data_IF_233888590552
#
_entry.id   IF_233888590552
#
_cell.length_a   1.000
_cell.length_b   1.000
_cell.length_c   1.000
_cell.angle_alpha   90.00
_cell.angle_beta   90.00
_cell.angle_gamma   90.00
#
_symmetry.space_group_name_H-M   'P 1'
#
loop_
_entity.id
_entity.type
_entity.pdbx_description
1 polymer ?
#
# COMPACT_ATOMS: atom_id res chain seq x y z
N UNK A 1 -3.37 5.80 27.04
CA UNK A 1 -3.80 4.90 26.30
C UNK A 1 -4.18 5.90 24.78
N UNK A 2 -3.11 6.51 24.15
CA UNK A 2 -3.10 7.48 22.92
C UNK A 2 -2.59 6.52 21.97
N UNK A 3 -2.39 6.18 20.74
CA UNK A 3 -1.53 6.34 19.35
C UNK A 3 -2.10 5.00 18.85
N UNK A 4 -2.94 4.34 18.51
CA UNK A 4 -3.33 3.11 17.69
C UNK A 4 -3.78 3.89 16.20
N UNK A 5 -4.71 4.89 16.47
CA UNK A 5 -5.59 6.09 15.21
C UNK A 5 -4.19 6.75 14.79
N UNK A 6 -3.43 7.78 15.64
CA UNK A 6 -2.47 8.65 15.27
C UNK A 6 -1.06 8.33 14.58
N UNK A 7 -0.64 6.92 14.72
CA UNK A 7 0.07 6.41 13.91
C UNK A 7 -0.73 5.71 12.51
N UNK A 8 -1.68 5.24 12.99
CA UNK A 8 -2.46 5.15 11.67
C UNK A 8 -2.46 6.06 10.54
N UNK A 9 -2.87 7.05 11.14
CA UNK A 9 -2.98 8.11 9.63
C UNK A 9 -1.87 9.26 9.45
N UNK A 10 -0.97 8.68 10.43
CA UNK A 10 0.75 8.93 10.25
C UNK A 10 1.24 8.33 8.56
N UNK A 11 1.15 6.59 8.62
CA UNK A 11 1.09 6.05 7.76
C UNK A 11 0.54 6.68 6.31
N UNK A 12 -1.21 7.07 6.81
CA UNK A 12 -1.45 7.27 5.21
C UNK A 12 -1.07 8.48 4.46
N UNK A 13 -1.13 9.24 5.67
CA UNK A 13 -0.38 10.66 5.24
C UNK A 13 0.90 10.45 4.62
N UNK A 14 1.91 9.54 5.08
CA UNK A 14 3.29 9.53 4.67
C UNK A 14 2.82 8.25 3.42
N UNK A 15 1.89 7.50 3.32
CA UNK A 15 1.64 6.78 1.67
C UNK A 15 1.01 8.10 0.99
N UNK A 16 0.44 8.87 0.97
CA UNK A 16 -0.51 9.61 0.02
C UNK A 16 0.49 10.31 -0.54
N UNK A 17 1.51 11.57 0.31
CA UNK A 17 2.64 12.07 0.32
C UNK A 17 3.67 11.84 -0.69
N UNK A 18 4.17 10.33 -0.28
CA UNK A 18 5.05 9.57 -1.27
C UNK A 18 4.42 9.59 -2.67
N UNK A 19 3.36 9.04 -2.70
CA UNK A 19 2.44 9.27 -4.25
C UNK A 19 2.16 10.27 -4.98
N UNK A 20 1.97 10.78 -4.46
CA UNK A 20 1.22 12.34 -4.77
C UNK A 20 2.55 13.25 -5.55
N UNK A 21 3.49 12.84 -5.14
CA UNK A 21 4.68 13.19 -5.66
C UNK A 21 5.44 12.42 -7.20
N UNK A 22 4.46 12.23 -7.36
CA UNK A 22 4.82 10.95 -8.53
C UNK A 22 5.90 9.85 -8.32
N UNK A 23 5.62 8.90 -9.16
CA UNK A 23 6.92 7.46 -9.12
C UNK A 23 7.91 8.23 -9.87
N UNK A 24 8.20 8.76 -10.26
CA UNK A 24 9.89 9.11 -10.59
C UNK A 24 10.33 9.99 -9.66
N UNK A 25 9.70 10.33 -8.73
CA UNK A 25 10.64 11.20 -7.68
C UNK A 25 10.64 10.28 -5.95
N UNK A 26 9.69 9.46 -6.28
CA UNK A 26 10.13 8.61 -4.90
C UNK A 26 11.19 7.60 -5.31
N UNK A 27 12.21 7.56 -4.08
CA UNK A 27 13.22 6.12 -4.24
C UNK A 27 12.67 5.40 -4.35
N UNK A 28 12.80 3.93 -4.80
CA UNK A 28 12.53 2.87 -4.73
C UNK A 28 12.64 2.39 -2.98
N UNK A 29 13.63 3.03 -2.26
CA UNK A 29 13.69 2.35 -0.74
C UNK A 29 12.65 3.16 0.21
N UNK A 30 12.37 4.57 -0.22
CA UNK A 30 10.88 5.04 0.08
C UNK A 30 9.70 4.21 0.12
N UNK A 31 9.48 3.62 -1.13
CA UNK A 31 8.36 3.14 -1.59
C UNK A 31 8.31 1.63 -0.70
N UNK A 32 9.36 1.34 -1.05
CA UNK A 32 9.48 -0.06 0.36
C UNK A 32 9.32 0.00 1.51
N UNK A 33 9.88 1.24 2.18
CA UNK A 33 9.73 1.77 3.62
C UNK A 33 8.29 1.87 3.91
N UNK A 34 7.21 2.51 2.99
CA UNK A 34 6.35 2.55 3.14
C UNK A 34 5.46 1.17 3.58
N UNK A 35 5.52 0.16 2.36
CA UNK A 35 4.84 -1.32 2.00
C UNK A 35 5.21 -2.19 3.47
N UNK A 36 6.85 -1.88 3.95
CA UNK A 36 7.59 -2.41 5.39
C UNK A 36 6.50 -2.01 6.57
N UNK A 37 6.33 -0.76 6.44
CA UNK A 37 5.33 -0.12 7.81
C UNK A 37 3.83 -0.89 7.70
N UNK A 38 3.26 -0.53 6.61
CA UNK A 38 1.90 -0.91 5.99
C UNK A 38 1.79 -2.92 6.62
N UNK A 39 2.93 -3.49 6.20
CA UNK A 39 3.01 -4.73 6.73
C UNK A 39 2.92 -5.35 8.23
N UNK A 40 4.01 -4.34 8.78
CA UNK A 40 3.92 -4.64 10.63
C UNK A 40 2.71 -4.33 11.03
N UNK A 41 2.19 -2.75 10.49
CA UNK A 41 0.55 -2.55 10.84
C UNK A 41 -0.55 -3.39 10.65
N UNK A 42 -0.19 -4.53 9.69
CA UNK A 42 -1.21 -5.48 9.63
C UNK A 42 -1.17 -6.74 10.49
N UNK A 43 0.19 -7.29 10.65
CA UNK A 43 0.78 -8.20 11.45
C UNK A 43 -0.16 -7.70 12.81
N UNK A 44 0.42 -6.45 13.38
CA UNK A 44 -0.33 -5.80 14.67
C UNK A 44 -2.01 -6.08 14.62
N UNK A 45 -2.48 -5.96 13.78
CA UNK A 45 -3.88 -5.97 13.68
C UNK A 45 -4.57 -7.07 13.79
N UNK A 46 -3.42 -8.56 13.42
CA UNK A 46 -4.38 -9.67 13.63
C UNK A 46 -5.36 -9.88 12.98
N UNK A 47 -5.95 -9.58 11.72
CA UNK A 47 -7.07 -9.63 11.54
C UNK A 47 -7.07 -9.55 10.00
N UNK A 48 -7.58 -11.45 10.33
CA UNK A 48 -7.52 -12.43 8.90
C UNK A 48 -8.08 -11.91 7.85
N UNK A 49 -8.98 -10.59 7.70
CA UNK A 49 -9.63 -10.11 6.65
C UNK A 49 -8.50 -9.68 6.00
N UNK A 50 -7.51 -9.09 6.34
CA UNK A 50 -6.29 -8.20 6.11
C UNK A 50 -5.27 -9.30 5.38
N UNK A 51 -5.19 -10.01 5.35
CA UNK A 51 -4.17 -11.28 5.32
C UNK A 51 -3.81 -11.11 3.67
N UNK A 52 -4.75 -11.31 3.12
CA UNK A 52 -4.99 -11.00 1.35
C UNK A 52 -4.65 -9.42 1.16
N UNK A 53 -4.35 -8.65 1.64
CA UNK A 53 -3.57 -7.66 1.50
C UNK A 53 -2.17 -7.44 1.87
N UNK A 54 -1.99 -8.29 3.33
CA UNK A 54 -0.46 -8.38 3.57
C UNK A 54 0.43 -9.44 2.56
N UNK A 55 -0.27 -10.36 1.98
CA UNK A 55 0.34 -11.07 0.99
C UNK A 55 0.86 -10.25 -0.03
N UNK A 56 -0.41 -9.61 -1.40
CA UNK A 56 -0.09 -9.01 -2.37
C UNK A 56 1.07 -7.61 -1.92
N UNK A 57 0.97 -6.85 -0.54
CA UNK A 57 2.10 -6.03 -0.15
C UNK A 57 3.74 -6.29 -0.18
N UNK A 58 3.76 -8.17 0.41
CA UNK A 58 4.76 -8.87 0.34
C UNK A 58 5.16 -8.98 -1.45
N UNK A 59 4.22 -9.23 -2.38
CA UNK A 59 4.61 -9.55 -3.88
C UNK A 59 5.23 -8.13 -3.87
N UNK A 60 4.39 -6.75 -3.84
CA UNK A 60 4.83 -5.80 -4.35
C UNK A 60 5.87 -5.32 -3.91
N UNK A 61 6.33 -5.75 -2.63
CA UNK A 61 7.85 -5.61 -2.18
C UNK A 61 8.87 -6.11 -2.62
N UNK A 62 8.90 -7.56 -3.35
CA UNK A 62 9.43 -8.34 -3.77
C UNK A 62 9.95 -7.79 -5.18
N UNK A 63 8.61 -7.07 -5.92
CA UNK A 63 9.04 -6.81 -7.29
C UNK A 63 9.59 -5.26 -7.44
N UNK A 64 9.46 -4.58 -6.36
CA UNK A 64 10.30 -3.41 -6.35
C UNK A 64 11.64 -3.28 -5.62
N UNK A 65 12.17 -4.77 -5.55
CA UNK A 65 13.48 -4.92 -4.63
C UNK A 65 14.50 -5.64 -5.48
N UNK A 66 15.42 -4.15 -5.77
CA UNK A 66 16.53 -5.00 -6.56
C UNK A 66 17.47 -5.99 -6.80
N UNK A 67 17.55 -6.52 -5.19
CA UNK A 67 18.03 -7.67 -5.09
C UNK A 67 17.31 -9.14 -5.65
N UNK A 68 16.22 -8.78 -5.41
CA UNK A 68 14.70 -9.88 -6.19
C UNK A 68 15.11 -9.64 -7.69
N UNK A 69 14.89 -8.53 -8.08
CA UNK A 69 14.13 -8.50 -9.65
C UNK A 69 15.45 -8.09 -10.34
N UNK A 70 17.03 -8.20 -9.96
CA UNK A 70 18.07 -7.96 -10.66
C UNK A 70 18.43 -6.82 -11.69
N UNK A 71 17.82 -5.74 -10.27
CA UNK A 71 17.12 -3.91 -10.50
C UNK A 71 16.48 -3.96 -11.92
N UNK A 72 15.59 -5.05 -12.64
CA UNK A 72 14.81 -4.64 -13.14
C UNK A 72 13.20 -4.73 -12.92
N UNK A 73 12.43 -3.89 -12.02
CA UNK A 73 11.25 -3.48 -12.09
C UNK A 73 10.66 -4.18 -13.00
N UNK A 74 9.31 -4.75 -12.82
CA UNK A 74 8.80 -4.99 -13.98
C UNK A 74 7.03 -4.39 -14.15
N UNK A 75 7.32 -3.14 -14.55
CA UNK A 75 6.12 -1.83 -14.41
C UNK A 75 4.29 -2.67 -14.76
N UNK A 76 4.98 -4.23 -15.57
CA UNK A 76 3.05 -4.68 -16.17
C UNK A 76 2.91 -5.46 -14.91
N UNK A 77 4.11 -6.05 -13.98
CA UNK A 77 3.17 -6.96 -12.90
C UNK A 77 2.91 -6.01 -11.58
N UNK A 78 4.02 -5.03 -11.74
CA UNK A 78 3.76 -3.84 -10.74
C UNK A 78 2.12 -3.42 -11.06
N UNK A 79 1.64 -3.11 -12.33
CA UNK A 79 0.65 -2.50 -12.15
C UNK A 79 -0.82 -3.45 -12.01
N UNK A 80 -0.24 -4.79 -11.82
CA UNK A 80 -1.26 -5.99 -11.58
C UNK A 80 -1.56 -6.25 -10.31
N UNK A 81 -0.32 -6.20 -9.58
CA UNK A 81 -0.68 -6.19 -8.01
C UNK A 81 -0.43 -5.01 -7.23
N UNK A 82 -1.10 -3.68 -8.14
CA UNK A 82 -1.66 -2.59 -7.39
C UNK A 82 -2.78 -2.72 -7.50
N UNK A 83 -3.74 -3.29 -9.17
CA UNK A 83 -4.84 -3.24 -9.02
C UNK A 83 -5.22 -4.55 -8.06
N UNK A 84 -4.71 -5.24 -7.70
CA UNK A 84 -5.10 -6.37 -6.76
C UNK A 84 -4.93 -5.91 -5.07
N UNK A 85 -4.15 -4.85 -4.68
CA UNK A 85 -4.17 -4.13 -3.51
C UNK A 85 -5.46 -3.05 -3.46
N UNK A 86 -5.75 -2.31 -4.76
CA UNK A 86 -6.91 -1.93 -5.07
C UNK A 86 -8.42 -2.77 -4.45
N UNK A 87 -8.65 -3.47 -5.20
CA UNK A 87 -9.57 -4.61 -4.78
C UNK A 87 -9.89 -4.61 -3.40
N UNK A 88 -8.68 -5.27 -3.18
CA UNK A 88 -9.01 -5.89 -1.49
C UNK A 88 -9.02 -4.67 -0.31
N UNK A 89 -7.97 -3.62 -1.12
CA UNK A 89 -8.43 -2.31 0.22
C UNK A 89 -9.98 -1.98 0.28
N UNK A 90 -10.60 -2.05 -1.35
CA UNK A 90 -12.05 -1.74 -1.39
C UNK A 90 -12.97 -2.97 -0.58
N UNK A 91 -12.41 -4.06 -0.87
CA UNK A 91 -13.09 -5.34 -0.07
C UNK A 91 -13.32 -5.14 1.26
N UNK A 92 -12.42 -4.60 1.86
CA UNK A 92 -12.03 -4.54 3.32
C UNK A 92 -12.86 -2.90 3.95
N UNK A 93 -13.20 -2.14 2.97
CA UNK A 93 -13.77 -1.05 3.33
C UNK A 93 -15.40 -1.53 3.30
N UNK A 94 -15.75 -2.41 2.56
CA UNK A 94 -16.93 -2.75 2.59
C UNK A 94 -17.51 -3.83 3.56
N UNK A 95 -16.31 -3.99 5.05
CA UNK A 95 -16.66 -4.65 5.52
C UNK A 95 -17.22 -4.27 6.92
N UNK A 96 -18.04 -4.43 7.78
CA UNK A 96 -18.46 -3.72 9.14
C UNK A 96 -17.49 -2.79 10.35
N UNK A 97 -16.27 -3.50 10.21
CA UNK A 97 -14.98 -3.00 10.77
C UNK A 97 -14.76 -1.95 10.29
N UNK A 98 -14.50 -1.51 9.19
CA UNK A 98 -13.97 -0.84 8.11
C UNK A 98 -14.80 0.68 8.29
N UNK A 99 -15.63 1.20 9.53
CA UNK A 99 -16.15 1.92 9.07
C UNK A 99 -15.57 3.26 10.00
N UNK A 100 -14.81 3.00 11.17
CA UNK A 100 -13.82 4.11 11.65
C UNK A 100 -12.64 4.71 10.96
N UNK A 101 -12.48 3.78 9.59
CA UNK A 101 -10.97 3.92 9.21
C UNK A 101 -11.21 4.17 7.57
N UNK A 102 -12.74 4.14 7.47
CA UNK A 102 -12.80 4.35 5.86
C UNK A 102 -12.67 5.33 5.14
N UNK A 103 -12.55 6.76 5.49
CA UNK A 103 -11.86 8.01 4.92
C UNK A 103 -10.13 7.48 4.36
N UNK A 104 -9.41 7.34 5.53
CA UNK A 104 -8.26 6.75 5.81
C UNK A 104 -7.96 5.57 4.67
N UNK A 105 -8.81 4.74 4.64
CA UNK A 105 -8.34 3.68 3.55
C UNK A 105 -8.67 4.20 2.12
N UNK A 106 -10.03 4.92 2.03
CA UNK A 106 -10.23 5.87 0.94
C UNK A 106 -9.06 6.41 0.13
N UNK A 107 -8.47 7.33 1.10
CA UNK A 107 -6.96 7.41 0.47
C UNK A 107 -5.79 7.32 0.39
N UNK A 108 -5.70 5.88 0.65
CA UNK A 108 -4.69 5.02 0.19
C UNK A 108 -5.10 4.25 -0.99
N UNK A 109 -6.22 3.85 -1.40
CA UNK A 109 -6.94 3.39 -2.33
C UNK A 109 -6.79 4.39 -3.53
N UNK A 110 -7.26 5.78 -3.34
CA UNK A 110 -6.83 6.57 -4.14
C UNK A 110 -5.36 7.24 -4.85
N UNK A 111 -4.44 6.98 -3.73
CA UNK A 111 -2.92 7.12 -4.16
C UNK A 111 -2.42 5.67 -5.36
N UNK A 112 -3.13 4.09 -4.61
CA UNK A 112 -2.49 3.39 -5.45
C UNK A 112 -3.12 3.46 -6.39
N UNK A 113 -4.01 4.05 -6.90
CA UNK A 113 -5.04 3.98 -8.10
C UNK A 113 -4.42 5.73 -8.89
N UNK A 114 -3.24 6.40 -8.13
CA UNK A 114 -3.14 7.38 -8.68
C UNK A 114 -1.33 6.39 -9.64
N UNK A 115 -0.62 5.69 -8.53
CA UNK A 115 0.26 5.34 -8.90
C UNK A 115 0.02 3.90 -10.18
N UNK A 116 -1.15 3.57 -10.49
CA UNK A 116 -1.52 2.11 -11.39
C UNK A 116 -1.48 3.28 -12.22
N UNK A 117 -2.63 4.07 -12.62
CA UNK A 117 -2.44 5.04 -14.10
C UNK A 117 -1.13 5.88 -14.47
N UNK A 118 -0.01 6.28 -13.56
CA UNK A 118 1.11 6.59 -13.50
C UNK A 118 1.77 5.48 -14.46
N UNK A 119 1.83 4.45 -14.11
CA UNK A 119 2.35 3.17 -14.68
C UNK A 119 1.45 2.86 -16.25
N UNK A 120 0.48 2.64 -16.30
CA UNK A 120 -0.33 2.76 -17.38
C UNK A 120 0.05 3.29 -18.20
N UNK A 121 1.30 4.60 -18.24
CA UNK A 121 1.09 6.20 -19.47
C UNK A 121 2.28 5.62 -19.98
#
# INVERSE_FOLDING_TARGET
MINKDENQISLIDETVNAFDSGISTIEPQDGMSIIDKWLDRLDEAGDDATDEIADTLEELRAELDPDQNEGQPNAEVIAEILEDLITQTKGVMQSAEASAEQTELSQVVAALENLHRQLAQ
#
